data_IF_417293025907
#
_entry.id   IF_417293025907
#
_cell.length_a   1.000
_cell.length_b   1.000
_cell.length_c   1.000
_cell.angle_alpha   90.00
_cell.angle_beta   90.00
_cell.angle_gamma   90.00
#
_symmetry.space_group_name_H-M   'P 1'
#
loop_
_entity.id
_entity.type
_entity.pdbx_description
1 polymer ?
#
# COMPACT_ATOMS: atom_id res chain seq x y z
N UNK A 1 8.19 11.44 -1.36
CA UNK A 1 8.25 10.06 -2.49
C UNK A 1 9.17 9.08 -1.50
N UNK A 2 7.41 7.89 -1.79
CA UNK A 2 7.94 6.86 -0.74
C UNK A 2 8.51 5.59 -1.76
N UNK A 3 8.72 4.66 -1.35
CA UNK A 3 9.84 3.65 -1.41
C UNK A 3 9.16 2.39 -2.08
N UNK A 4 9.04 2.10 -2.91
CA UNK A 4 7.85 1.17 -3.05
C UNK A 4 8.57 -0.32 -2.50
N UNK A 5 9.86 -0.39 -2.74
CA UNK A 5 10.76 -1.67 -2.61
C UNK A 5 10.82 -1.65 -0.88
N UNK A 6 10.74 -0.95 -0.18
CA UNK A 6 10.79 -1.09 1.22
C UNK A 6 9.67 -1.60 2.06
N UNK A 7 8.28 -1.12 0.84
CA UNK A 7 7.14 -1.65 1.66
C UNK A 7 7.02 -3.19 1.72
N UNK A 8 6.63 -3.56 2.91
CA UNK A 8 6.41 -4.64 3.60
C UNK A 8 4.75 -4.83 3.72
N UNK A 9 4.51 -6.54 3.42
CA UNK A 9 3.14 -7.01 3.75
C UNK A 9 2.88 -7.04 5.08
N UNK A 10 1.68 -6.59 5.40
CA UNK A 10 0.72 -5.89 6.54
C UNK A 10 1.13 -4.80 7.03
N UNK A 11 1.69 -3.93 6.21
CA UNK A 11 2.01 -2.61 6.15
C UNK A 11 0.49 -1.36 5.33
N UNK A 12 0.15 -0.52 5.63
CA UNK A 12 -1.02 0.19 5.32
C UNK A 12 -0.31 1.66 4.13
N UNK A 13 -1.22 1.26 3.37
CA UNK A 13 -0.83 2.86 2.41
C UNK A 13 -2.37 4.12 2.26
N UNK A 14 -1.96 4.04 1.65
CA UNK A 14 -2.79 5.90 1.62
C UNK A 14 -2.92 6.05 0.13
N UNK A 15 -3.80 6.04 -0.70
CA UNK A 15 -4.04 6.46 -1.67
C UNK A 15 -4.47 8.02 -2.12
N UNK A 16 -4.08 8.63 -3.19
CA UNK A 16 -4.55 10.44 -3.64
C UNK A 16 -6.18 10.02 -3.67
N UNK A 17 -6.70 9.30 -3.74
CA UNK A 17 -8.36 9.49 -3.34
C UNK A 17 -8.81 9.09 -1.85
N UNK A 18 -7.60 9.12 -1.02
CA UNK A 18 -8.19 9.28 0.05
C UNK A 18 -8.35 7.74 0.65
N UNK A 19 -8.42 7.05 0.14
CA UNK A 19 -8.79 5.52 0.75
C UNK A 19 -7.57 4.76 1.43
N UNK A 20 -7.37 4.04 2.11
CA UNK A 20 -6.71 2.96 2.42
C UNK A 20 -6.25 1.54 1.93
N UNK A 21 -5.42 0.98 2.04
CA UNK A 21 -5.31 -0.45 2.07
C UNK A 21 -4.22 -1.04 2.51
N UNK A 22 -4.32 -2.03 2.58
CA UNK A 22 -3.04 -3.07 3.13
C UNK A 22 -2.48 -3.68 2.58
N UNK A 23 -1.31 -3.74 2.54
CA UNK A 23 -0.21 -4.06 1.35
C UNK A 23 -0.48 -5.99 1.81
N UNK A 24 -0.69 -6.42 1.01
CA UNK A 24 -0.78 -8.17 1.10
C UNK A 24 0.46 -8.87 0.03
N UNK A 25 0.58 -8.51 -0.34
CA UNK A 25 1.79 -8.65 -1.67
C UNK A 25 2.44 -7.61 -1.75
N UNK A 26 4.04 -7.37 -2.14
CA UNK A 26 5.13 -6.54 -2.62
C UNK A 26 6.23 -7.80 -3.80
N UNK A 27 5.34 -7.17 -5.05
CA UNK A 27 6.29 -8.45 -5.97
C UNK A 27 7.82 -7.68 -6.13
N UNK A 28 8.37 -6.49 -5.59
CA UNK A 28 9.32 -6.07 -5.62
C UNK A 28 9.51 -5.19 -6.53
N UNK A 29 8.77 -5.20 -7.41
CA UNK A 29 8.91 -4.18 -9.00
C UNK A 29 8.81 -2.77 -8.85
N UNK A 30 8.63 -2.43 -7.67
CA UNK A 30 8.47 -0.81 -7.33
C UNK A 30 7.22 -0.27 -8.28
N UNK A 31 6.53 -0.90 -8.70
CA UNK A 31 5.30 -0.34 -9.74
C UNK A 31 4.19 -0.82 -8.93
N UNK A 32 4.10 -1.96 -8.48
CA UNK A 32 2.90 -2.54 -8.00
C UNK A 32 3.24 -3.51 -6.63
N UNK A 33 1.82 -2.85 -6.01
CA UNK A 33 1.13 -3.54 -4.48
C UNK A 33 -0.08 -4.56 -4.30
N UNK A 34 -0.32 -5.40 -4.26
CA UNK A 34 -1.06 -5.74 -4.23
C UNK A 34 -1.65 -5.68 -2.59
N UNK A 35 -2.81 -4.88 -2.27
CA UNK A 35 -3.81 -4.40 -1.46
C UNK A 35 -5.08 -4.58 -0.72
N UNK A 36 -5.21 -5.01 -0.05
CA UNK A 36 -6.24 -5.60 0.79
C UNK A 36 -7.37 -4.10 0.73
N UNK A 37 -8.26 -4.01 0.54
CA UNK A 37 -9.20 -2.63 0.44
C UNK A 37 -10.28 -3.24 2.48
N UNK A 38 -10.48 -1.81 2.75
CA UNK A 38 -11.73 -1.98 3.87
C UNK A 38 -12.31 -2.99 3.64
N UNK A 39 -13.10 -3.25 2.47
CA UNK A 39 -14.38 -4.28 1.45
C UNK A 39 -14.00 -5.61 1.72
N UNK A 40 -12.76 -6.14 1.44
CA UNK A 40 -11.63 -7.50 1.50
C UNK A 40 -11.27 -7.76 0.69
N UNK A 41 -11.79 -6.79 -0.44
CA UNK A 41 -11.34 -6.51 -2.11
C UNK A 41 -9.71 -6.44 -2.36
N UNK A 42 -8.96 -7.51 -3.04
CA UNK A 42 -7.57 -7.63 -2.88
C UNK A 42 -7.42 -7.03 -4.69
N UNK A 43 -6.49 -5.81 -4.89
CA UNK A 43 -6.36 -5.52 -5.79
C UNK A 43 -5.03 -4.92 -6.17
N UNK A 44 -4.72 -5.12 -7.31
CA UNK A 44 -2.98 -4.05 -7.73
C UNK A 44 -3.38 -2.40 -7.91
N UNK A 45 -2.69 -1.97 -6.72
CA UNK A 45 -2.51 -0.66 -6.51
C UNK A 45 -1.26 -0.28 -7.05
N UNK A 46 -1.22 0.77 -8.47
CA UNK A 46 -0.36 1.10 -8.90
C UNK A 46 0.67 2.37 -7.91
N UNK A 47 1.96 2.63 -8.41
CA UNK A 47 2.59 3.39 -7.62
C UNK A 47 2.23 4.67 -7.22
N UNK A 48 2.17 5.09 -8.69
CA UNK A 48 1.92 6.86 -8.96
C UNK A 48 0.00 6.88 -8.15
N UNK A 49 -0.62 6.07 -7.35
CA UNK A 49 -1.53 5.93 -7.05
C UNK A 49 -1.73 6.28 -5.64
N UNK A 50 -0.56 5.91 -5.09
CA UNK A 50 -0.48 5.98 -3.34
C UNK A 50 0.61 7.27 -2.87
N UNK A 51 -0.34 7.76 -1.83
CA UNK A 51 0.11 9.01 -1.29
C UNK A 51 0.79 9.05 -0.48
N UNK A 52 0.69 7.97 0.46
CA UNK A 52 1.96 7.93 0.92
C UNK A 52 1.60 6.49 2.41
N UNK A 53 2.52 6.12 2.92
CA UNK A 53 2.72 4.80 3.92
C UNK A 53 1.76 5.13 5.22
N UNK A 54 0.99 4.57 5.36
CA UNK A 54 0.44 4.44 6.90
C UNK A 54 1.46 4.31 8.22
N UNK A 55 2.16 5.57 8.98
CA UNK A 55 2.30 4.85 10.11
C UNK A 55 1.50 4.01 11.11
N UNK A 56 2.10 3.23 11.02
CA UNK A 56 1.55 2.36 11.95
C UNK A 56 2.41 2.62 13.60
N UNK A 57 1.14 3.57 14.16
CA UNK A 57 1.70 4.12 15.86
C UNK A 57 1.72 2.81 16.47
N UNK A 58 2.94 1.95 16.27
CA UNK A 58 3.37 1.60 17.60
C UNK A 58 3.78 2.16 18.51
N UNK A 59 2.53 1.69 19.46
CA UNK A 59 2.27 2.98 20.86
C UNK A 59 2.62 1.71 21.88
#
# INVERSE_FOLDING_TARGET
MINLLEIQPGQTIRLKNGTTAEVVENIGDGIWLNARFESGDEELVFCEDIAALEESKAQ
#
